data_IF_301140779021
#
_entry.id   IF_301140779021
#
_cell.length_a   1.000
_cell.length_b   1.000
_cell.length_c   1.000
_cell.angle_alpha   90.00
_cell.angle_beta   90.00
_cell.angle_gamma   90.00
#
_symmetry.space_group_name_H-M   'P 1'
#
loop_
_entity.id
_entity.type
_entity.pdbx_description
1 polymer ?
#
# COMPACT_ATOMS: atom_id res chain seq x y z
N UNK A 1 0.95 30.06 6.63
CA UNK A 1 1.47 28.70 6.41
C UNK A 1 2.23 28.21 5.57
N UNK A 2 3.15 28.15 4.99
CA UNK A 2 3.57 27.39 3.27
C UNK A 2 2.81 25.91 3.57
N UNK A 3 2.39 26.06 2.39
CA UNK A 3 1.87 24.62 2.08
C UNK A 3 3.14 23.75 1.50
N UNK A 4 2.59 22.51 2.38
CA UNK A 4 4.03 21.42 2.48
C UNK A 4 3.59 20.79 0.80
N UNK A 5 4.40 20.46 0.16
CA UNK A 5 4.53 19.46 -0.66
C UNK A 5 4.54 17.72 -0.35
N UNK A 6 3.40 17.20 -0.72
CA UNK A 6 3.51 15.89 -0.71
C UNK A 6 3.82 15.19 -1.53
N UNK A 7 4.53 13.96 -1.87
CA UNK A 7 4.91 12.87 -3.09
C UNK A 7 3.42 11.78 -2.86
N UNK A 8 2.41 11.70 -3.73
CA UNK A 8 1.80 10.39 -3.88
C UNK A 8 2.78 9.44 -4.99
N UNK A 9 3.00 8.51 -4.24
CA UNK A 9 3.25 7.12 -5.56
C UNK A 9 2.30 6.67 -5.85
N UNK A 10 1.91 6.24 -6.92
CA UNK A 10 1.10 5.94 -7.92
C UNK A 10 1.26 4.62 -8.54
N UNK A 11 1.11 3.68 -9.12
CA UNK A 11 0.89 2.45 -10.43
C UNK A 11 0.33 3.14 -11.75
N UNK A 12 1.02 3.28 -12.82
CA UNK A 12 0.09 3.45 -13.66
C UNK A 12 -1.19 3.45 -14.02
N UNK A 13 -1.50 4.81 -14.66
CA UNK A 13 -3.00 4.50 -14.85
C UNK A 13 -3.96 4.20 -13.43
N UNK A 14 -3.22 4.40 -12.12
CA UNK A 14 -4.25 4.22 -10.76
C UNK A 14 -4.77 5.23 -10.44
N UNK A 15 -6.38 5.38 -10.39
CA UNK A 15 -6.92 6.68 -9.94
C UNK A 15 -6.34 6.44 -8.38
N UNK A 16 -5.86 8.03 -8.22
CA UNK A 16 -5.53 8.33 -7.14
C UNK A 16 -6.49 9.72 -6.31
N UNK A 17 -7.02 9.58 -7.27
CA UNK A 17 -8.22 11.12 -6.67
C UNK A 17 -8.45 11.31 -5.21
N UNK A 18 -8.98 10.18 -4.90
CA UNK A 18 -9.09 10.17 -2.99
C UNK A 18 -8.46 10.92 -2.22
N UNK A 19 -7.45 10.15 -2.44
CA UNK A 19 -5.72 10.58 -1.53
C UNK A 19 -5.47 12.14 -2.27
N UNK A 20 -5.19 12.67 -3.31
CA UNK A 20 -5.30 13.83 -3.50
C UNK A 20 -6.17 15.07 -3.22
N UNK A 21 -7.33 14.49 -2.87
CA UNK A 21 -8.56 14.94 -2.44
C UNK A 21 -8.24 15.50 -1.08
N UNK A 22 -8.19 13.86 -0.57
CA UNK A 22 -7.52 14.10 0.99
C UNK A 22 -6.67 15.17 1.68
N UNK A 23 -5.85 14.91 0.91
CA UNK A 23 -4.16 15.90 1.30
C UNK A 23 -4.68 17.48 0.54
N UNK A 24 -5.24 17.34 -0.67
CA UNK A 24 -5.47 18.92 -0.75
C UNK A 24 -6.32 19.76 0.45
N UNK A 25 -7.33 19.14 1.05
CA UNK A 25 -7.98 19.50 2.33
C UNK A 25 -7.00 20.56 3.13
N UNK A 26 -6.19 20.17 3.46
CA UNK A 26 -5.01 20.56 4.12
C UNK A 26 -4.14 21.52 3.29
N UNK A 27 -4.58 21.90 2.24
CA UNK A 27 -3.42 22.71 1.51
C UNK A 27 -2.20 22.14 1.16
N UNK A 28 -2.24 21.02 0.82
CA UNK A 28 -1.02 20.49 0.44
C UNK A 28 -0.68 20.81 -1.43
N UNK A 29 0.76 21.06 -1.11
CA UNK A 29 0.69 20.83 -2.79
C UNK A 29 1.00 18.89 -2.91
N UNK A 30 0.56 18.73 -4.29
CA UNK A 30 0.87 17.23 -4.72
C UNK A 30 2.10 16.86 -5.93
N UNK A 31 2.47 16.22 -5.60
CA UNK A 31 3.89 15.50 -6.54
C UNK A 31 3.50 14.13 -6.96
N UNK A 32 2.92 13.62 -7.86
CA UNK A 32 2.43 12.18 -8.21
C UNK A 32 3.84 11.56 -8.71
N UNK A 33 4.06 10.78 -7.90
CA UNK A 33 5.36 9.68 -8.43
C UNK A 33 4.76 8.25 -8.92
N UNK A 34 5.18 8.05 -10.01
CA UNK A 34 5.26 6.41 -10.67
C UNK A 34 6.39 6.14 -11.36
N UNK A 35 6.39 5.12 -12.14
CA UNK A 35 7.64 4.07 -12.54
C UNK A 35 8.52 4.92 -13.57
N UNK A 36 8.15 6.28 -14.16
CA UNK A 36 8.41 6.92 -15.08
C UNK A 36 9.00 8.13 -14.86
N UNK A 37 8.65 8.72 -13.42
CA UNK A 37 8.87 10.03 -12.91
C UNK A 37 9.43 10.08 -11.79
N UNK A 38 9.31 8.77 -10.91
CA UNK A 38 10.06 8.67 -9.51
C UNK A 38 11.79 9.48 -9.19
N UNK A 39 12.47 9.11 -10.72
CA UNK A 39 13.64 9.09 -10.44
C UNK A 39 13.82 11.07 -10.45
N UNK A 40 12.99 12.05 -10.85
CA UNK A 40 12.71 13.26 -11.46
C UNK A 40 12.27 13.88 -10.00
N UNK A 41 11.30 13.18 -9.56
CA UNK A 41 10.44 13.75 -8.30
C UNK A 41 11.32 13.84 -7.18
N UNK A 42 12.30 12.43 -6.80
CA UNK A 42 12.74 12.76 -6.02
C UNK A 42 14.58 13.76 -5.95
N UNK A 43 14.51 14.31 -6.67
CA UNK A 43 15.47 15.71 -7.25
C UNK A 43 14.83 16.66 -6.19
N UNK A 44 13.71 16.88 -6.07
CA UNK A 44 13.04 17.82 -5.74
C UNK A 44 12.92 18.31 -4.21
N UNK A 45 12.77 19.32 -3.47
CA UNK A 45 12.08 19.49 -2.28
C UNK A 45 10.93 18.46 -1.85
N UNK A 46 10.57 17.83 -1.05
CA UNK A 46 9.14 17.71 -0.57
C UNK A 46 9.13 17.25 0.87
N UNK A 47 7.83 17.28 1.79
CA UNK A 47 7.86 17.78 3.38
C UNK A 47 7.72 15.96 3.63
N UNK A 48 6.68 15.69 2.53
CA UNK A 48 5.82 13.73 2.99
C UNK A 48 5.54 13.18 1.71
N UNK A 49 6.02 11.64 1.80
CA UNK A 49 6.05 10.53 1.15
C UNK A 49 4.64 9.82 1.22
N UNK A 50 3.50 9.84 0.55
CA UNK A 50 2.71 8.69 0.81
C UNK A 50 2.75 7.58 -0.39
N UNK A 51 2.48 6.38 0.14
CA UNK A 51 2.43 4.99 -0.25
C UNK A 51 1.40 4.65 -0.77
N UNK A 52 0.65 4.55 -2.02
CA UNK A 52 -0.76 4.57 -2.03
C UNK A 52 -0.88 3.06 -1.88
N UNK A 53 -2.28 2.36 -1.75
CA UNK A 53 -3.03 1.28 -1.94
C UNK A 53 -2.45 0.26 -3.28
N UNK A 54 -3.11 -0.80 -3.95
CA UNK A 54 -2.68 -1.39 -5.16
C UNK A 54 -3.12 -3.25 -4.66
N UNK A 55 -2.11 -3.52 -6.13
CA UNK A 55 -2.16 -4.97 -6.13
C UNK A 55 -0.87 -5.81 -4.75
N UNK A 56 -0.56 -6.63 -5.23
CA UNK A 56 0.18 -7.49 -3.93
C UNK A 56 1.66 -6.67 -4.88
N UNK A 57 2.56 -7.08 -3.77
CA UNK A 57 4.28 -6.79 -3.70
C UNK A 57 4.81 -7.97 -4.29
N UNK A 58 5.58 -8.13 -5.46
CA UNK A 58 6.55 -8.81 -6.22
C UNK A 58 6.81 -9.50 -4.86
N UNK A 59 6.78 -10.78 -5.20
CA UNK A 59 7.47 -12.13 -3.88
C UNK A 59 8.68 -11.99 -4.13
N UNK A 60 9.23 -11.72 -5.47
CA UNK A 60 10.61 -11.52 -5.21
C UNK A 60 11.84 -11.08 -4.15
N UNK A 61 10.39 -9.72 -3.97
CA UNK A 61 11.32 -8.51 -3.01
C UNK A 61 11.30 -9.55 -1.30
N UNK A 62 10.77 -10.26 -1.36
CA UNK A 62 10.53 -10.93 0.21
C UNK A 62 10.47 -12.30 0.66
N UNK A 63 10.37 -13.23 -0.83
CA UNK A 63 9.94 -14.37 -0.33
C UNK A 63 11.36 -14.77 0.16
N UNK A 64 12.79 -15.07 -0.07
CA UNK A 64 13.51 -15.39 0.14
C UNK A 64 14.08 -15.65 1.94
N UNK A 65 13.32 -14.71 2.80
CA UNK A 65 13.33 -14.61 4.16
C UNK A 65 12.01 -15.42 4.44
N UNK A 66 11.25 -16.11 4.05
CA UNK A 66 10.41 -16.74 4.56
C UNK A 66 10.57 -18.68 4.37
N UNK A 67 9.96 -19.24 5.34
CA UNK A 67 10.30 -20.72 5.13
C UNK A 67 9.31 -21.52 4.39
N UNK A 68 8.07 -20.58 3.96
CA UNK A 68 7.44 -20.80 3.01
C UNK A 68 6.60 -20.01 2.18
N UNK A 69 7.09 -20.02 0.91
CA UNK A 69 6.34 -18.91 0.09
C UNK A 69 5.61 -19.64 -0.64
N UNK A 70 4.16 -19.11 -1.27
CA UNK A 70 3.47 -19.76 -2.23
C UNK A 70 3.36 -18.34 -3.47
N UNK A 71 4.21 -17.83 -4.33
CA UNK A 71 3.97 -16.64 -5.44
C UNK A 71 2.87 -17.03 -6.25
N UNK A 72 2.10 -18.01 -6.35
CA UNK A 72 0.78 -18.54 -6.66
C UNK A 72 -0.38 -17.46 -6.20
N UNK A 73 -0.02 -16.84 -4.72
CA UNK A 73 -0.93 -16.65 -4.32
C UNK A 73 -1.44 -14.66 -4.24
N UNK A 74 0.16 -14.47 -5.24
CA UNK A 74 0.26 -13.46 -5.08
C UNK A 74 -0.26 -12.58 -7.00
N UNK A 75 -1.12 -11.15 -6.68
CA UNK A 75 -1.65 -10.87 -7.51
C UNK A 75 -1.86 -9.71 -8.27
N UNK A 76 -1.85 -9.19 -9.51
CA UNK A 76 -1.93 -7.69 -9.37
C UNK A 76 -0.05 -7.06 -9.21
N UNK A 77 0.89 -7.60 -9.30
CA UNK A 77 2.28 -7.82 -8.84
C UNK A 77 2.70 -6.01 -10.02
N UNK A 78 3.69 -5.86 -9.59
CA UNK A 78 4.56 -5.06 -10.61
C UNK A 78 5.90 -4.95 -9.59
N UNK A 79 6.73 -5.70 -10.05
CA UNK A 79 8.12 -5.47 -9.97
C UNK A 79 9.02 -3.95 -10.01
N UNK A 80 8.53 -3.30 -11.31
CA UNK A 80 9.47 -2.30 -12.11
C UNK A 80 8.32 -1.25 -10.71
N UNK A 81 7.07 -0.93 -10.13
CA UNK A 81 6.28 0.02 -9.04
C UNK A 81 6.96 -0.43 -7.50
N UNK A 82 7.53 -1.34 -7.76
CA UNK A 82 8.22 -1.76 -6.00
C UNK A 82 9.50 -1.15 -6.07
N UNK A 83 9.92 -1.61 -7.29
CA UNK A 83 11.60 -0.78 -7.27
C UNK A 83 11.61 0.98 -7.08
N UNK A 84 10.37 1.29 -8.26
CA UNK A 84 10.36 3.39 -8.13
C UNK A 84 9.74 3.65 -6.95
N UNK A 85 9.06 2.80 -6.06
CA UNK A 85 8.52 3.33 -4.85
C UNK A 85 10.00 3.05 -3.29
N UNK A 86 10.26 1.44 -3.61
CA UNK A 86 11.61 1.87 -2.96
C UNK A 86 12.73 2.66 -2.85
N UNK A 87 12.87 3.33 -4.39
CA UNK A 87 14.02 4.38 -4.68
C UNK A 87 13.02 5.97 -3.47
N UNK A 88 12.16 6.11 -3.69
CA UNK A 88 11.15 6.69 -2.95
C UNK A 88 10.80 6.64 -1.63
N UNK A 89 11.09 5.60 -0.65
CA UNK A 89 11.16 5.23 0.52
C UNK A 89 12.17 5.20 0.45
N UNK A 90 13.64 5.19 0.32
CA UNK A 90 15.22 5.46 0.19
C UNK A 90 15.70 6.75 0.45
N UNK A 91 15.08 7.35 -0.47
CA UNK A 91 15.54 9.22 -0.65
C UNK A 91 14.50 10.00 0.47
N UNK A 92 13.32 9.40 0.83
CA UNK A 92 12.26 10.23 2.34
C UNK A 92 13.38 9.24 3.17
N UNK A 93 13.96 8.05 3.57
CA UNK A 93 14.49 7.73 4.87
C UNK A 93 15.28 8.25 5.28
N UNK A 94 16.52 8.71 4.23
CA UNK A 94 17.93 9.21 4.45
C UNK A 94 17.62 10.95 4.76
N UNK A 95 16.61 11.26 4.23
CA UNK A 95 16.22 12.65 4.41
C UNK A 95 15.88 12.87 5.71
N UNK A 96 15.21 11.97 6.59
CA UNK A 96 14.14 11.57 7.61
C UNK A 96 12.73 12.32 7.58
N UNK A 97 12.73 12.90 5.91
CA UNK A 97 10.84 13.22 5.60
C UNK A 97 9.98 11.94 6.12
N UNK A 98 8.79 12.26 6.56
CA UNK A 98 8.11 11.53 7.12
C UNK A 98 7.24 10.86 5.97
N UNK A 99 7.24 9.41 5.78
CA UNK A 99 6.21 8.49 5.14
C UNK A 99 5.13 7.72 5.70
N UNK A 100 4.10 8.04 4.92
CA UNK A 100 2.61 7.34 5.36
C UNK A 100 2.18 6.10 4.41
N UNK A 101 2.26 5.03 4.65
CA UNK A 101 2.18 3.93 3.71
C UNK A 101 0.44 3.24 3.81
N UNK A 102 0.00 3.12 3.34
CA UNK A 102 -1.65 2.92 3.07
C UNK A 102 -1.84 1.48 2.18
N UNK A 103 -2.42 0.80 2.92
CA UNK A 103 -2.60 -0.62 2.74
C UNK A 103 -1.43 -1.55 2.05
N UNK A 104 -1.46 -1.11 0.52
CA UNK A 104 -0.40 -2.24 -0.24
C UNK A 104 0.86 -1.52 0.29
N UNK A 105 1.15 0.16 0.63
CA UNK A 105 2.05 0.77 0.69
C UNK A 105 2.36 0.92 2.34
N UNK A 106 2.14 0.52 3.31
CA UNK A 106 2.26 -0.06 4.67
C UNK A 106 3.11 -1.59 3.98
N UNK A 107 2.68 -2.77 3.53
CA UNK A 107 3.02 -3.59 2.97
C UNK A 107 4.76 -3.33 2.08
N UNK A 108 4.85 -2.49 1.77
CA UNK A 108 5.60 -2.13 0.86
C UNK A 108 6.92 -1.55 2.16
N UNK A 109 6.40 -1.00 2.79
CA UNK A 109 7.64 -0.19 3.85
C UNK A 109 7.91 -1.51 4.87
N UNK A 110 7.11 -2.56 5.36
CA UNK A 110 8.01 -3.82 6.00
C UNK A 110 8.47 -4.48 5.33
N UNK A 111 8.78 -4.82 3.87
CA UNK A 111 9.33 -5.02 2.89
C UNK A 111 10.85 -4.59 2.82
N UNK A 112 10.69 -3.29 2.89
CA UNK A 112 11.61 -2.17 2.20
C UNK A 112 12.90 -2.61 3.55
N UNK A 113 11.92 -2.34 4.85
CA UNK A 113 12.89 -2.62 6.30
C UNK A 113 13.00 -4.28 6.90
N UNK A 114 12.85 -5.23 5.50
CA UNK A 114 13.43 -6.74 5.75
C UNK A 114 12.32 -7.93 6.20
N UNK A 115 11.04 -6.94 6.36
CA UNK A 115 9.90 -7.61 6.86
C UNK A 115 9.45 -8.76 5.58
N UNK A 116 8.65 -9.58 6.06
CA UNK A 116 7.64 -10.30 4.93
C UNK A 116 6.63 -10.54 5.06
N UNK A 117 5.87 -11.17 4.45
CA UNK A 117 3.98 -10.70 4.15
C UNK A 117 3.48 -12.34 4.54
N UNK A 118 2.65 -11.98 4.95
CA UNK A 118 1.53 -12.97 5.27
C UNK A 118 0.85 -13.33 3.66
N UNK A 119 1.18 -14.01 2.57
CA UNK A 119 0.89 -13.87 1.45
C UNK A 119 -0.90 -14.08 1.06
N UNK A 120 -1.25 -14.82 2.42
CA UNK A 120 -2.99 -15.19 2.26
C UNK A 120 -3.61 -15.00 3.47
N UNK A 121 -4.06 -14.01 4.51
CA UNK A 121 -5.08 -14.04 5.62
C UNK A 121 -6.07 -14.57 5.25
N UNK A 122 -6.62 -15.36 6.38
CA UNK A 122 -7.43 -16.44 6.04
C UNK A 122 -8.64 -16.02 5.79
N UNK A 123 -9.15 -17.31 5.20
CA UNK A 123 -10.50 -17.32 4.36
C UNK A 123 -11.85 -16.77 4.89
N UNK A 124 -12.01 -16.43 6.18
CA UNK A 124 -13.04 -15.83 7.04
C UNK A 124 -13.24 -14.56 6.20
N UNK A 125 -11.99 -13.45 6.31
CA UNK A 125 -12.60 -12.12 5.98
C UNK A 125 -12.62 -11.70 4.55
N UNK A 126 -12.28 -12.73 3.70
CA UNK A 126 -12.16 -12.20 2.23
C UNK A 126 -12.72 -13.02 1.01
N UNK A 127 -14.35 -13.77 1.19
CA UNK A 127 -15.07 -14.67 0.39
C UNK A 127 -14.76 -13.89 -0.77
N UNK A 128 -15.05 -12.81 -0.83
CA UNK A 128 -15.61 -12.05 -1.92
C UNK A 128 -14.11 -11.48 -2.81
N UNK A 129 -13.28 -11.67 -2.26
CA UNK A 129 -11.30 -11.42 -2.79
C UNK A 129 -11.31 -12.74 -3.36
N UNK A 130 -11.44 -13.81 -2.92
CA UNK A 130 -11.55 -14.95 -3.19
C UNK A 130 -12.07 -15.37 -4.63
N UNK A 131 -13.58 -15.00 -4.62
CA UNK A 131 -14.21 -15.12 -6.18
C UNK A 131 -13.93 -14.20 -7.17
N UNK A 132 -13.06 -12.87 -6.70
CA UNK A 132 -12.36 -12.26 -7.83
C UNK A 132 -11.83 -12.87 -8.21
N UNK A 133 -10.13 -13.12 -7.15
CA UNK A 133 -9.39 -14.05 -8.25
C UNK A 133 -9.91 -15.43 -8.93
N UNK A 134 -10.47 -15.69 -8.69
CA UNK A 134 -11.09 -17.31 -9.49
C UNK A 134 -11.47 -16.68 -10.90
N UNK A 135 -12.48 -15.44 -10.94
CA UNK A 135 -12.40 -14.80 -11.95
C UNK A 135 -11.50 -14.49 -12.70
N UNK A 136 -10.29 -13.85 -11.96
CA UNK A 136 -9.36 -13.36 -12.97
C UNK A 136 -8.71 -14.11 -13.34
N UNK A 137 -8.44 -15.28 -12.89
CA UNK A 137 -7.55 -16.65 -12.91
C UNK A 137 -8.43 -17.00 -14.14
N UNK A 138 -9.86 -17.33 -14.55
CA UNK A 138 -10.31 -17.87 -15.46
C UNK A 138 -10.61 -16.76 -16.78
N UNK A 139 -9.83 -15.85 -16.67
CA UNK A 139 -10.09 -14.58 -17.47
C UNK A 139 -8.78 -14.51 -18.44
N UNK A 140 -7.83 -15.46 -18.02
CA UNK A 140 -6.46 -15.63 -19.21
C UNK A 140 -5.88 -14.38 -19.02
N UNK A 141 -5.92 -13.17 -18.16
CA UNK A 141 -4.94 -12.03 -18.23
C UNK A 141 -4.40 -11.99 -17.13
N UNK A 142 -3.30 -12.42 -16.62
CA UNK A 142 -2.05 -11.58 -15.90
C UNK A 142 -1.28 -10.52 -16.84
N UNK A 143 -2.08 -9.56 -16.36
CA UNK A 143 -1.53 -8.32 -17.22
C UNK A 143 -2.49 -6.90 -17.09
N UNK A 144 -3.82 -7.51 -17.24
CA UNK A 144 -4.89 -6.10 -16.43
C UNK A 144 -5.30 -5.67 -15.62
N UNK A 145 -5.02 -5.60 -14.79
CA UNK A 145 -5.46 -5.49 -13.46
C UNK A 145 -6.50 -4.31 -13.30
N UNK A 146 -7.88 -4.94 -13.68
CA UNK A 146 -9.09 -4.03 -14.38
C UNK A 146 -9.34 -3.29 -12.84
N UNK A 147 -8.62 -2.40 -12.38
CA UNK A 147 -9.01 -1.30 -11.24
C UNK A 147 -10.39 -1.40 -10.67
N UNK A 148 -11.20 -1.09 -12.25
CA UNK A 148 -12.75 -1.02 -11.88
C UNK A 148 -13.55 -2.03 -11.51
N UNK A 149 -13.10 -3.70 -11.92
CA UNK A 149 -13.72 -4.76 -11.38
C UNK A 149 -13.45 -4.56 -10.11
N UNK A 150 -12.56 -4.13 -9.84
CA UNK A 150 -12.08 -4.12 -8.20
C UNK A 150 -12.74 -3.28 -7.12
N UNK A 151 -13.21 -1.98 -7.78
CA UNK A 151 -14.23 -1.36 -6.97
C UNK A 151 -15.69 -1.80 -6.84
N UNK A 152 -15.98 -2.55 -7.81
CA UNK A 152 -17.26 -3.61 -7.42
C UNK A 152 -17.21 -4.01 -6.19
N UNK A 153 -16.20 -4.75 -5.73
CA UNK A 153 -16.31 -5.48 -4.42
C UNK A 153 -17.17 -5.00 -3.15
N UNK A 154 -17.80 -5.09 -2.97
CA UNK A 154 -18.19 -4.76 -1.40
C UNK A 154 -17.04 -4.69 -0.79
N UNK A 155 -16.62 -3.98 0.27
CA UNK A 155 -15.77 -3.84 0.82
C UNK A 155 -16.06 -4.36 2.14
N UNK A 156 -15.36 -5.63 2.69
CA UNK A 156 -15.82 -6.12 3.74
C UNK A 156 -15.62 -5.04 4.94
N UNK A 157 -16.00 -4.97 6.10
CA UNK A 157 -15.82 -4.16 7.21
C UNK A 157 -15.25 -5.31 8.58
N UNK A 158 -14.43 -4.82 9.18
CA UNK A 158 -14.15 -5.27 10.63
C UNK A 158 -13.93 -4.15 11.73
N UNK A 159 -13.58 -4.73 12.19
CA UNK A 159 -13.18 -3.94 13.69
C UNK A 159 -11.35 -3.85 13.78
N UNK A 160 -10.85 -3.11 14.03
CA UNK A 160 -10.05 -2.87 14.51
C UNK A 160 -9.19 -1.96 16.19
N UNK A 161 -8.44 -2.47 16.74
CA UNK A 161 -7.76 -2.13 18.42
C UNK A 161 -7.14 -1.10 17.49
N UNK A 162 -7.16 0.24 18.42
CA UNK A 162 -5.94 1.37 18.04
C UNK A 162 -5.66 1.51 19.52
N UNK A 163 -4.35 0.96 19.73
CA UNK A 163 -3.41 1.24 21.02
C UNK A 163 -3.49 2.51 21.68
N UNK A 164 -4.49 2.64 22.55
CA UNK A 164 -4.80 3.95 23.58
C UNK A 164 -2.98 4.11 23.97
N UNK A 165 -2.82 5.52 23.46
CA UNK A 165 -1.36 6.29 23.84
C UNK A 165 -0.36 6.16 22.49
N UNK A 166 -0.57 5.48 21.32
CA UNK A 166 -0.22 5.09 20.04
C UNK A 166 0.28 6.52 19.44
N UNK A 167 1.26 6.73 18.59
CA UNK A 167 1.10 7.82 17.20
C UNK A 167 -0.02 7.85 16.94
N UNK A 168 -0.54 6.82 16.44
CA UNK A 168 -2.14 6.90 15.34
C UNK A 168 -2.74 7.06 16.07
N UNK A 169 -3.10 7.01 17.76
CA UNK A 169 -4.24 7.22 18.40
C UNK A 169 -4.13 8.78 18.55
N UNK A 170 -2.76 9.40 18.88
CA UNK A 170 -2.66 10.42 18.61
C UNK A 170 -3.10 11.46 17.50
N UNK A 171 -2.75 11.42 16.61
CA UNK A 171 -2.72 11.44 15.32
C UNK A 171 -4.38 11.45 14.81
N UNK A 172 -5.48 10.69 15.12
CA UNK A 172 -6.51 10.15 14.93
C UNK A 172 -7.56 11.21 16.17
N UNK A 173 -6.73 11.65 16.97
CA UNK A 173 -7.22 11.94 18.50
C UNK A 173 -8.18 10.78 19.52
N UNK A 174 -8.31 10.14 18.76
CA UNK A 174 -8.95 8.79 19.81
C UNK A 174 -8.05 7.42 19.46
N UNK A 175 -8.18 6.34 20.57
CA UNK A 175 -7.50 5.01 20.47
C UNK A 175 -8.97 4.56 20.84
N UNK A 176 -9.31 2.96 20.76
CA UNK A 176 -9.82 1.61 21.43
C UNK A 176 -10.64 1.47 19.86
N UNK A 177 -11.63 0.76 19.80
CA UNK A 177 -12.31 0.02 18.85
C UNK A 177 -12.93 0.87 17.37
N UNK A 178 -11.98 0.85 16.40
CA UNK A 178 -12.80 1.25 15.09
C UNK A 178 -13.48 0.43 14.25
N UNK A 179 -14.01 0.28 13.22
CA UNK A 179 -14.63 -0.03 12.32
C UNK A 179 -14.13 0.57 11.23
N UNK A 180 -13.16 -0.74 10.39
CA UNK A 180 -12.51 0.30 9.35
C UNK A 180 -12.96 -0.92 8.29
N UNK A 181 -13.04 -0.95 6.87
CA UNK A 181 -12.84 -1.36 5.50
C UNK A 181 -11.84 -1.95 4.94
N UNK A 182 -12.09 -2.93 4.69
CA UNK A 182 -11.05 -4.16 4.42
C UNK A 182 -10.81 -4.19 2.71
N UNK A 183 -10.00 -4.31 2.09
CA UNK A 183 -9.63 -4.90 0.36
C UNK A 183 -8.75 -5.29 0.39
N UNK A 184 -7.94 -6.39 1.17
CA UNK A 184 -6.83 -6.57 1.11
C UNK A 184 -6.80 -8.44 1.61
N UNK A 185 -5.91 -9.18 0.84
CA UNK A 185 -5.56 -10.97 1.07
C UNK A 185 -4.01 -11.01 1.60
N UNK A 186 -3.48 -10.12 1.54
CA UNK A 186 -2.48 -10.07 2.47
C UNK A 186 -2.16 -9.31 3.76
N UNK A 187 -1.03 -9.55 4.66
CA UNK A 187 -1.19 -8.91 5.77
C UNK A 187 -0.03 -9.33 6.45
N UNK A 188 0.38 -7.96 7.56
CA UNK A 188 1.88 -8.33 8.68
C UNK A 188 0.69 -8.85 9.89
N UNK A 189 1.92 -9.89 9.97
CA UNK A 189 1.65 -10.01 11.97
C UNK A 189 2.75 -9.99 12.65
N UNK A 190 2.96 -10.21 14.07
CA UNK A 190 3.82 -10.20 14.43
C UNK A 190 5.43 -10.65 13.93
N UNK A 191 5.52 -12.15 13.22
CA UNK A 191 6.63 -12.54 12.73
C UNK A 191 6.93 -12.09 11.30
N UNK A 192 5.87 -10.99 10.84
CA UNK A 192 6.30 -10.28 9.61
C UNK A 192 7.17 -8.75 10.12
N UNK A 193 6.74 -8.65 10.88
CA UNK A 193 7.53 -7.21 11.25
C UNK A 193 8.93 -7.14 10.59
N UNK A 194 9.56 -5.88 9.93
CA UNK A 194 11.21 -5.76 10.04
C UNK A 194 11.52 -5.70 11.32
#
# INVERSE_FOLDING_TARGET
MKSPKIIISAGLNQNIDNYINALELFNAKIIVANTTTTKEVIKNKYDGLVLTGGGDISPELYEHRMENSDSSLCFGTSFKRDNAEFQLIKNAHEKNIPILGICRGMQLLNVYFDGTLIQNVNKLHYENMYKFREQINKSKGIGNFDAKKYMDIKSDFHRIFITLGSHLATMLGSGGTVKVNSRHHQGIGHKQLS
#
